data_IF_591165074949
#
_entry.id   IF_591165074949
#
_cell.length_a   1.000
_cell.length_b   1.000
_cell.length_c   1.000
_cell.angle_alpha   90.00
_cell.angle_beta   90.00
_cell.angle_gamma   90.00
#
_symmetry.space_group_name_H-M   'P 1'
#
loop_
_entity.id
_entity.type
_entity.pdbx_description
1 polymer ?
#
# COMPACT_ATOMS: atom_id res chain seq x y z
N UNK A 1 11.58 41.62 -31.24
CA UNK A 1 11.90 42.54 -29.90
C UNK A 1 10.78 41.95 -28.94
N UNK A 2 10.97 41.05 -27.73
CA UNK A 2 9.53 40.98 -26.78
C UNK A 2 9.75 42.14 -25.75
N UNK A 3 8.52 42.48 -26.12
CA UNK A 3 8.40 43.83 -25.21
C UNK A 3 7.66 43.14 -23.90
N UNK A 4 8.03 43.17 -22.92
CA UNK A 4 7.91 42.40 -21.43
C UNK A 4 7.06 43.64 -21.08
N UNK A 5 6.52 43.73 -20.80
CA UNK A 5 5.59 45.25 -19.80
C UNK A 5 6.04 44.70 -18.60
N UNK A 6 6.76 45.64 -17.93
CA UNK A 6 7.26 45.99 -16.21
C UNK A 6 5.96 46.86 -15.43
N UNK A 7 5.36 47.27 -16.32
CA UNK A 7 4.00 48.41 -15.57
C UNK A 7 3.03 47.39 -15.17
N UNK A 8 2.44 48.02 -13.90
CA UNK A 8 1.45 47.30 -12.95
C UNK A 8 0.23 47.93 -13.89
N UNK A 9 -0.95 47.11 -13.45
CA UNK A 9 -1.85 47.28 -14.53
C UNK A 9 -2.69 49.12 -13.31
N UNK A 10 -2.32 49.69 -11.93
CA UNK A 10 -2.75 50.44 -11.52
C UNK A 10 -1.95 51.46 -12.49
N UNK A 11 -0.91 51.71 -12.77
CA UNK A 11 0.21 52.59 -13.45
C UNK A 11 -1.01 52.80 -14.57
N UNK A 12 -1.18 51.37 -15.68
CA UNK A 12 -1.50 51.36 -16.83
C UNK A 12 -2.84 52.44 -17.01
N UNK A 13 -3.82 52.07 -16.28
CA UNK A 13 -4.93 52.88 -16.10
C UNK A 13 -4.60 54.67 -15.79
N UNK A 14 -3.87 54.26 -15.32
CA UNK A 14 -3.40 56.31 -15.03
C UNK A 14 -3.57 56.98 -16.43
N UNK A 15 -2.83 56.16 -17.40
CA UNK A 15 -2.40 56.57 -18.61
C UNK A 15 -3.86 56.65 -19.68
N UNK A 16 -5.19 56.24 -18.85
CA UNK A 16 -6.38 56.28 -20.05
C UNK A 16 -7.24 56.98 -18.96
N UNK A 17 -6.95 57.72 -18.57
CA UNK A 17 -8.01 58.81 -17.96
C UNK A 17 -8.59 59.58 -18.01
N UNK A 18 -9.69 60.55 -17.99
CA UNK A 18 -9.86 61.69 -18.75
C UNK A 18 -9.04 62.53 -18.75
N UNK A 19 -8.55 63.52 -20.08
CA UNK A 19 -7.90 64.44 -20.06
C UNK A 19 -6.32 64.06 -19.98
N UNK A 20 -6.02 62.68 -20.56
CA UNK A 20 -4.23 62.23 -20.59
C UNK A 20 -4.37 62.06 -22.10
N UNK A 21 -3.23 62.43 -22.65
CA UNK A 21 -2.67 61.87 -24.00
C UNK A 21 -2.07 60.02 -23.76
N UNK A 22 -2.56 59.39 -23.96
CA UNK A 22 -1.73 58.22 -24.37
C UNK A 22 -1.25 57.87 -25.60
N UNK A 23 0.25 57.60 -25.68
CA UNK A 23 0.85 57.64 -26.15
C UNK A 23 0.73 56.06 -27.01
N UNK A 24 1.68 55.63 -28.07
CA UNK A 24 1.44 54.48 -28.61
C UNK A 24 2.10 53.14 -28.19
N UNK A 25 2.87 53.47 -27.52
CA UNK A 25 3.90 52.60 -26.48
C UNK A 25 2.64 52.23 -25.41
N UNK A 26 1.50 52.84 -24.60
CA UNK A 26 0.80 52.81 -23.74
C UNK A 26 -0.18 51.69 -24.49
N UNK A 27 -0.43 51.72 -25.55
CA UNK A 27 -1.35 51.22 -26.40
C UNK A 27 -1.09 49.77 -26.57
N UNK A 28 0.15 49.74 -26.56
CA UNK A 28 1.00 48.42 -26.98
C UNK A 28 1.15 47.84 -25.36
N UNK A 29 1.50 49.11 -24.78
CA UNK A 29 1.45 47.64 -23.45
C UNK A 29 -0.12 47.40 -22.69
N UNK A 30 -0.94 47.71 -23.05
CA UNK A 30 -2.43 47.73 -23.24
C UNK A 30 -2.20 46.53 -24.05
N UNK A 31 -2.17 46.36 -25.17
CA UNK A 31 -2.48 45.21 -26.10
C UNK A 31 -1.81 44.11 -25.42
N UNK A 32 -0.01 44.56 -25.45
CA UNK A 32 0.52 43.25 -25.23
C UNK A 32 0.59 42.72 -23.35
N UNK A 33 0.19 43.82 -22.97
CA UNK A 33 -0.40 43.03 -21.34
C UNK A 33 -1.43 42.80 -20.53
N UNK A 34 -2.15 42.58 -21.47
CA UNK A 34 -3.60 41.92 -21.47
C UNK A 34 -3.28 40.13 -21.75
N UNK A 35 -3.90 39.65 -20.64
CA UNK A 35 -3.97 37.80 -21.02
C UNK A 35 -5.15 37.96 -22.23
N UNK A 36 -4.38 37.49 -23.14
CA UNK A 36 -5.51 36.98 -24.33
C UNK A 36 -5.87 35.21 -24.54
N UNK A 37 -7.19 35.57 -24.28
CA UNK A 37 -7.76 34.06 -24.01
C UNK A 37 -7.20 33.40 -24.83
N UNK A 38 -7.44 33.61 -26.42
CA UNK A 38 -6.72 32.39 -27.55
C UNK A 38 -5.56 32.12 -27.69
N UNK A 39 -4.54 33.30 -27.01
CA UNK A 39 -3.09 33.25 -27.45
C UNK A 39 -2.43 32.55 -26.42
N UNK A 40 -2.91 32.94 -25.12
CA UNK A 40 -2.54 32.43 -23.72
C UNK A 40 -3.20 31.23 -22.93
N UNK A 41 -3.86 30.83 -23.81
CA UNK A 41 -4.64 29.54 -23.48
C UNK A 41 -5.39 29.28 -22.23
N UNK A 42 -5.56 30.81 -21.41
CA UNK A 42 -6.42 30.88 -19.78
C UNK A 42 -7.68 31.75 -20.20
N UNK A 43 -8.52 30.81 -19.72
CA UNK A 43 -9.76 31.55 -20.13
C UNK A 43 -10.74 30.82 -18.82
N UNK A 44 -12.07 31.80 -18.99
CA UNK A 44 -13.31 31.20 -18.18
C UNK A 44 -13.93 31.17 -18.72
N UNK A 45 -14.52 29.34 -18.85
CA UNK A 45 -15.49 28.87 -19.70
C UNK A 45 -16.73 29.88 -19.34
N UNK A 46 -17.97 29.77 -20.33
CA UNK A 46 -18.62 29.46 -19.95
C UNK A 46 -20.09 28.85 -19.09
N UNK A 47 -20.71 29.37 -18.00
CA UNK A 47 -21.44 28.08 -17.50
C UNK A 47 -20.74 27.25 -15.90
N UNK A 48 -20.33 28.63 -15.42
CA UNK A 48 -19.57 28.60 -13.62
C UNK A 48 -18.87 27.79 -13.99
N UNK A 49 -17.59 27.41 -14.70
CA UNK A 49 -16.35 26.30 -14.78
C UNK A 49 -15.37 27.15 -14.03
N UNK A 50 -14.46 26.45 -13.17
CA UNK A 50 -13.47 26.73 -12.49
C UNK A 50 -12.61 27.81 -13.63
N UNK A 51 -10.97 27.98 -13.44
CA UNK A 51 -9.88 28.70 -13.65
C UNK A 51 -9.62 27.61 -15.46
N UNK A 52 -9.65 27.75 -16.69
CA UNK A 52 -9.79 26.93 -17.91
C UNK A 52 -8.30 27.45 -18.04
N UNK A 53 -6.82 26.43 -18.29
CA UNK A 53 -5.93 26.29 -19.01
C UNK A 53 -6.03 25.59 -20.44
N UNK A 54 -5.54 26.21 -21.69
CA UNK A 54 -5.43 25.05 -22.80
C UNK A 54 -4.39 24.96 -22.60
N UNK A 55 -3.59 23.76 -22.96
CA UNK A 55 -2.53 23.17 -23.58
C UNK A 55 -1.79 24.18 -24.63
N UNK A 56 -0.84 24.00 -25.09
CA UNK A 56 -0.23 24.63 -25.77
C UNK A 56 0.20 23.43 -26.87
N UNK A 57 0.90 24.06 -28.13
CA UNK A 57 1.94 22.72 -29.25
C UNK A 57 0.64 21.48 -30.08
N UNK A 58 1.64 21.19 -30.70
CA UNK A 58 0.77 19.84 -31.53
C UNK A 58 1.21 18.87 -30.76
N UNK A 59 0.49 17.71 -31.69
CA UNK A 59 0.81 16.18 -30.81
C UNK A 59 2.39 15.53 -31.43
N UNK A 60 2.61 16.76 -32.36
CA UNK A 60 4.16 15.72 -32.27
C UNK A 60 5.33 16.49 -31.59
N UNK A 61 5.48 17.92 -30.88
CA UNK A 61 5.88 18.67 -29.76
C UNK A 61 5.61 18.61 -29.12
N UNK A 62 3.89 17.88 -28.30
CA UNK A 62 4.24 17.63 -27.22
C UNK A 62 3.14 18.43 -26.42
N UNK A 63 1.90 18.54 -25.59
CA UNK A 63 0.92 19.51 -25.72
C UNK A 63 1.09 19.72 -24.03
N UNK A 64 1.97 20.85 -23.65
CA UNK A 64 2.60 21.81 -22.59
C UNK A 64 1.32 23.14 -22.20
N UNK A 65 1.16 22.96 -20.92
CA UNK A 65 -0.02 23.21 -20.16
C UNK A 65 0.84 24.74 -19.31
N UNK A 66 1.33 24.04 -18.53
CA UNK A 66 2.29 25.06 -17.42
C UNK A 66 4.03 24.46 -17.41
N UNK A 67 4.75 25.80 -17.60
CA UNK A 67 6.21 25.82 -17.49
C UNK A 67 6.38 26.05 -16.10
N UNK A 68 7.18 25.49 -15.71
CA UNK A 68 8.01 26.49 -14.19
C UNK A 68 9.28 26.42 -14.99
N UNK A 69 9.53 27.85 -14.26
CA UNK A 69 11.43 28.08 -14.62
C UNK A 69 11.76 28.42 -13.49
N UNK A 70 12.95 28.21 -12.79
CA UNK A 70 13.46 28.64 -11.84
C UNK A 70 14.08 30.11 -12.13
N UNK A 71 14.57 30.42 -13.12
CA UNK A 71 15.09 31.69 -14.05
C UNK A 71 14.93 31.67 -15.44
N UNK A 72 14.07 32.43 -15.65
CA UNK A 72 13.45 32.84 -17.48
C UNK A 72 14.82 33.01 -18.09
N UNK A 73 16.42 33.58 -17.49
CA UNK A 73 17.29 33.90 -18.17
C UNK A 73 17.72 32.04 -18.65
N UNK A 74 17.53 31.31 -17.98
CA UNK A 74 18.33 29.53 -18.63
C UNK A 74 17.35 28.92 -19.73
N UNK A 75 16.27 29.89 -20.48
CA UNK A 75 15.63 29.44 -21.63
C UNK A 75 14.93 28.53 -21.29
N UNK A 76 14.98 27.08 -20.83
CA UNK A 76 14.65 25.88 -20.45
C UNK A 76 13.67 25.99 -19.01
N UNK A 77 12.26 25.31 -19.09
CA UNK A 77 11.91 25.09 -17.79
C UNK A 77 12.34 24.38 -17.03
N UNK A 78 12.44 23.98 -15.72
CA UNK A 78 12.53 23.05 -14.52
C UNK A 78 11.49 22.27 -14.75
N UNK A 79 10.53 21.97 -14.62
CA UNK A 79 8.98 21.66 -14.53
C UNK A 79 7.92 21.83 -15.53
N UNK A 80 7.28 20.99 -16.00
CA UNK A 80 6.62 20.93 -17.35
C UNK A 80 5.60 20.09 -16.95
N UNK A 81 4.23 20.75 -17.06
CA UNK A 81 3.00 19.87 -16.72
C UNK A 81 2.19 20.14 -18.12
N UNK A 82 1.91 18.44 -18.86
CA UNK A 82 2.10 18.43 -20.20
C UNK A 82 0.40 17.22 -20.41
N UNK A 83 -0.35 17.22 -21.37
CA UNK A 83 -1.41 16.43 -22.01
C UNK A 83 -0.62 15.39 -22.84
N UNK A 84 0.07 15.66 -23.34
CA UNK A 84 0.84 14.03 -24.26
C UNK A 84 2.15 13.98 -23.93
N UNK A 85 2.62 13.57 -23.22
CA UNK A 85 4.07 13.51 -22.91
C UNK A 85 4.61 12.45 -24.22
N UNK A 86 6.03 12.11 -24.15
CA UNK A 86 6.28 11.32 -25.38
C UNK A 86 7.14 10.25 -24.42
N UNK A 87 7.41 8.75 -24.75
CA UNK A 87 8.26 8.00 -24.06
C UNK A 87 9.15 8.04 -24.47
N UNK A 88 9.75 8.66 -26.35
CA UNK A 88 11.13 9.36 -26.22
C UNK A 88 11.03 10.70 -27.34
N UNK A 89 11.64 11.68 -25.89
CA UNK A 89 11.53 13.06 -26.56
C UNK A 89 11.64 13.22 -27.94
N UNK A 90 12.33 12.75 -28.78
CA UNK A 90 13.17 12.94 -29.95
C UNK A 90 12.25 11.83 -31.08
N UNK A 91 11.09 11.16 -30.21
CA UNK A 91 10.57 10.69 -31.37
C UNK A 91 8.55 10.88 -31.25
N UNK A 92 8.02 11.68 -31.87
CA UNK A 92 6.52 12.16 -32.15
C UNK A 92 5.97 10.68 -32.34
N UNK A 93 6.07 9.31 -32.89
CA UNK A 93 5.19 8.77 -32.65
C UNK A 93 4.98 7.97 -31.43
N UNK A 94 6.04 8.51 -30.15
CA UNK A 94 5.57 7.37 -28.92
C UNK A 94 4.56 8.35 -28.30
N UNK A 95 4.10 9.65 -28.56
CA UNK A 95 2.89 10.16 -28.04
C UNK A 95 2.34 9.67 -27.22
N UNK A 96 1.46 9.99 -25.74
CA UNK A 96 0.34 9.20 -25.11
C UNK A 96 0.15 10.09 -24.64
N UNK A 97 -1.40 9.77 -24.53
CA UNK A 97 -2.44 10.77 -24.25
C UNK A 97 -2.59 10.31 -22.81
N UNK A 98 -2.60 11.84 -21.88
CA UNK A 98 -2.42 11.68 -20.33
C UNK A 98 -1.77 12.80 -20.03
N UNK A 99 -2.10 12.72 -18.40
CA UNK A 99 -1.38 13.61 -17.44
C UNK A 99 0.47 13.53 -16.78
N UNK A 100 0.87 14.38 -17.15
CA UNK A 100 2.33 14.38 -16.93
C UNK A 100 2.84 15.59 -16.28
N UNK A 101 3.96 15.02 -15.13
CA UNK A 101 4.47 16.16 -14.88
C UNK A 101 6.20 15.57 -15.52
N UNK A 102 6.90 16.45 -16.10
CA UNK A 102 8.13 16.07 -16.58
C UNK A 102 9.27 17.05 -16.31
N UNK A 103 9.83 17.11 -16.86
CA UNK A 103 11.06 17.96 -16.90
C UNK A 103 11.15 18.99 -18.52
N UNK A 104 11.96 20.16 -19.00
CA UNK A 104 12.57 20.66 -19.51
C UNK A 104 13.23 20.09 -20.52
N UNK A 105 13.12 18.96 -20.54
CA UNK A 105 13.93 18.18 -21.62
C UNK A 105 13.14 17.18 -22.13
N UNK A 106 12.00 17.27 -21.62
CA UNK A 106 10.92 16.56 -22.07
C UNK A 106 10.20 14.58 -21.46
N UNK A 107 11.79 14.46 -20.47
CA UNK A 107 11.24 13.24 -19.73
C UNK A 107 9.44 13.48 -18.54
N UNK A 108 8.95 12.41 -18.67
CA UNK A 108 8.39 12.15 -18.12
C UNK A 108 8.56 11.94 -16.53
N UNK A 109 7.90 12.44 -15.46
CA UNK A 109 9.00 11.90 -13.90
C UNK A 109 7.25 11.18 -13.33
N UNK A 110 6.28 11.79 -13.44
CA UNK A 110 4.98 11.06 -13.05
C UNK A 110 3.77 11.52 -13.97
N UNK A 111 3.38 10.19 -14.64
CA UNK A 111 1.78 10.08 -15.85
C UNK A 111 1.04 9.70 -15.21
N UNK A 112 -0.36 10.03 -15.74
CA UNK A 112 -1.71 9.28 -15.69
C UNK A 112 -2.19 8.77 -16.43
N UNK A 113 -2.26 7.89 -17.50
CA UNK A 113 -2.73 7.30 -19.05
C UNK A 113 -4.30 8.05 -18.60
N UNK A 114 -5.08 8.31 -19.69
CA UNK A 114 -5.88 9.04 -19.68
C UNK A 114 -6.81 7.48 -20.09
N UNK A 115 -6.79 6.80 -20.73
CA UNK A 115 -7.58 5.71 -21.34
C UNK A 115 -7.84 4.74 -19.60
N UNK A 116 -6.90 4.23 -19.32
CA UNK A 116 -6.84 3.22 -17.96
C UNK A 116 -6.69 4.13 -16.59
N UNK A 117 -6.13 5.21 -16.75
CA UNK A 117 -6.16 5.65 -15.33
C UNK A 117 -4.60 5.47 -14.80
N UNK A 118 -4.25 4.16 -15.63
CA UNK A 118 -2.88 3.55 -14.85
C UNK A 118 -1.94 5.03 -14.54
N UNK A 119 -1.08 4.58 -13.30
CA UNK A 119 0.14 5.79 -13.14
C UNK A 119 1.39 5.29 -13.24
N UNK A 120 2.25 5.97 -13.73
CA UNK A 120 3.79 5.82 -14.38
C UNK A 120 4.83 6.55 -13.78
N UNK A 121 5.53 6.17 -12.79
CA UNK A 121 6.81 6.36 -12.48
C UNK A 121 7.82 6.11 -13.22
N UNK A 122 8.40 8.01 -14.20
CA UNK A 122 9.20 7.68 -15.09
C UNK A 122 8.93 6.58 -16.06
N UNK A 123 7.64 6.96 -16.25
CA UNK A 123 7.51 5.93 -17.68
C UNK A 123 6.03 6.78 -18.02
N UNK A 124 5.84 6.63 -19.51
CA UNK A 124 4.47 7.29 -19.63
C UNK A 124 3.54 6.10 -21.05
N UNK A 125 4.19 5.02 -20.43
CA UNK A 125 3.30 3.34 -21.05
C UNK A 125 3.17 2.71 -20.29
N UNK A 126 2.65 2.58 -18.80
CA UNK A 126 2.07 2.08 -17.89
C UNK A 126 1.15 0.77 -18.36
N UNK A 127 1.64 -0.35 -18.07
CA UNK A 127 0.51 -1.57 -18.49
C UNK A 127 -0.03 -2.16 -17.22
N UNK A 128 0.05 -1.77 -15.76
CA UNK A 128 -0.09 -2.20 -14.45
C UNK A 128 -0.72 -1.08 -13.70
N UNK A 129 -1.39 -1.21 -12.80
CA UNK A 129 -1.95 0.36 -12.33
C UNK A 129 -1.26 1.21 -11.64
N UNK A 130 -0.07 1.02 -11.26
CA UNK A 130 1.21 1.70 -10.78
C UNK A 130 2.39 0.87 -11.21
N UNK A 131 3.39 1.40 -12.54
CA UNK A 131 4.30 1.06 -12.94
C UNK A 131 5.17 2.39 -12.63
N UNK A 132 6.84 1.64 -12.62
CA UNK A 132 7.74 2.23 -12.05
C UNK A 132 9.08 1.77 -12.95
N UNK A 133 9.70 2.87 -13.82
CA UNK A 133 10.77 2.96 -14.60
C UNK A 133 10.16 2.23 -16.29
N UNK A 134 9.56 1.03 -16.31
CA UNK A 134 8.77 1.09 -17.25
C UNK A 134 7.27 0.23 -17.26
N UNK A 135 6.48 0.38 -18.03
CA UNK A 135 5.16 -0.35 -18.24
C UNK A 135 4.53 -2.15 -17.09
N UNK A 136 5.82 -2.88 -16.79
CA UNK A 136 5.65 -3.87 -16.48
C UNK A 136 6.24 -4.20 -15.17
N UNK A 137 6.93 -3.26 -14.52
CA UNK A 137 7.12 -3.31 -13.45
C UNK A 137 6.45 -2.12 -12.08
N UNK A 138 6.12 -2.55 -11.16
CA UNK A 138 5.48 -2.04 -9.59
C UNK A 138 4.29 -2.71 -9.50
N UNK A 139 3.27 -2.26 -9.01
CA UNK A 139 2.03 -2.81 -8.19
C UNK A 139 0.91 -2.48 -9.18
N UNK A 140 0.12 -3.57 -9.27
CA UNK A 140 -1.37 -3.97 -9.69
C UNK A 140 -2.68 -4.67 -8.91
N UNK A 141 -3.25 -4.59 -9.06
CA UNK A 141 -4.79 -4.83 -8.65
C UNK A 141 -5.24 -5.95 -9.12
N UNK A 142 -4.99 -7.52 -8.87
CA UNK A 142 -5.59 -8.66 -9.65
C UNK A 142 -7.56 -8.70 -9.23
N UNK A 143 -7.95 -8.04 -8.23
CA UNK A 143 -9.35 -7.79 -7.62
C UNK A 143 -10.07 -7.53 -6.60
N UNK A 144 -10.99 -7.40 -6.01
CA UNK A 144 -11.36 -6.51 -4.69
C UNK A 144 -10.50 -7.01 -3.48
N UNK A 145 -9.92 -6.40 -2.72
CA UNK A 145 -8.97 -6.56 -1.46
C UNK A 145 -7.72 -7.63 -2.12
N UNK A 146 -7.42 -8.00 -3.22
CA UNK A 146 -6.29 -8.56 -3.63
C UNK A 146 -4.89 -7.47 -4.20
N UNK A 147 -3.78 -7.19 -4.04
CA UNK A 147 -2.68 -6.65 -4.46
C UNK A 147 -1.40 -7.56 -4.66
N UNK A 148 -1.54 -7.27 -5.83
CA UNK A 148 -0.03 -7.92 -6.36
C UNK A 148 1.47 -7.47 -6.76
N UNK A 149 2.63 -7.72 -6.37
CA UNK A 149 4.04 -7.10 -6.69
C UNK A 149 4.30 -7.60 -8.36
N UNK A 150 4.72 -6.55 -9.62
CA UNK A 150 4.69 -7.63 -10.71
C UNK A 150 5.90 -7.10 -11.30
N UNK A 151 6.99 -8.19 -11.26
CA UNK A 151 8.47 -7.58 -12.04
C UNK A 151 8.61 -8.10 -14.06
N UNK A 152 8.60 -7.90 -14.94
CA UNK A 152 8.72 -7.90 -16.15
C UNK A 152 7.15 -8.04 -16.48
N UNK A 153 5.87 -7.93 -16.37
CA UNK A 153 4.71 -8.08 -16.61
C UNK A 153 4.46 -9.77 -16.54
N UNK A 154 4.77 -10.39 -15.44
CA UNK A 154 4.55 -11.40 -14.30
C UNK A 154 4.39 -10.77 -12.96
N UNK A 155 2.76 -11.56 -12.25
CA UNK A 155 3.33 -11.47 -10.74
C UNK A 155 4.23 -12.46 -10.22
N UNK A 156 4.67 -11.59 -8.90
CA UNK A 156 5.80 -12.73 -8.39
C UNK A 156 5.08 -12.81 -6.89
N UNK A 157 4.24 -11.57 -6.07
CA UNK A 157 3.68 -12.09 -4.69
C UNK A 157 2.36 -10.77 -4.64
N UNK A 158 1.45 -12.12 -4.19
CA UNK A 158 -0.29 -11.58 -4.25
C UNK A 158 -0.17 -11.38 -2.87
N UNK A 159 -0.71 -10.33 -2.55
CA UNK A 159 -1.51 -10.57 -0.77
C UNK A 159 -2.89 -10.02 -0.69
N UNK A 160 -4.04 -10.86 -0.17
CA UNK A 160 -5.41 -11.09 -0.18
C UNK A 160 -5.53 -10.39 1.36
N UNK A 161 -6.84 -9.47 1.61
CA UNK A 161 -7.37 -8.93 2.29
C UNK A 161 -7.03 -10.10 3.55
N UNK A 162 -6.67 -11.13 3.81
CA UNK A 162 -5.81 -11.86 5.28
C UNK A 162 -4.68 -11.67 4.84
N UNK A 163 -4.06 -11.27 4.69
CA UNK A 163 -2.83 -11.23 4.54
C UNK A 163 -2.28 -12.49 3.60
N UNK A 164 -2.59 -13.58 3.12
CA UNK A 164 -2.56 -14.82 2.49
C UNK A 164 -1.09 -14.60 1.21
N UNK A 165 -0.10 -15.19 0.69
CA UNK A 165 0.72 -15.46 0.00
C UNK A 165 0.76 -16.46 -0.77
N UNK A 166 0.03 -17.20 -1.76
CA UNK A 166 -0.01 -18.56 -2.60
C UNK A 166 1.17 -19.21 -1.99
N UNK A 167 1.86 -19.73 -1.29
CA UNK A 167 2.33 -20.88 -1.40
C UNK A 167 1.89 -21.63 -0.17
N UNK A 168 1.52 -20.85 0.57
CA UNK A 168 0.95 -21.34 2.17
C UNK A 168 0.28 -22.58 1.86
N UNK A 169 -0.88 -22.42 1.32
CA UNK A 169 -1.45 -23.16 1.24
C UNK A 169 -1.29 -25.24 1.28
N UNK A 170 -0.35 -25.25 0.13
CA UNK A 170 0.56 -26.37 0.03
C UNK A 170 1.38 -27.15 1.25
N UNK A 171 2.07 -26.12 1.64
CA UNK A 171 3.02 -26.05 2.76
C UNK A 171 1.96 -26.56 4.17
N UNK A 172 0.69 -25.64 4.78
CA UNK A 172 -0.08 -25.76 5.62
C UNK A 172 -0.51 -27.12 5.53
N UNK A 173 -0.58 -27.76 4.01
CA UNK A 173 -1.07 -29.23 4.11
C UNK A 173 -0.62 -30.17 4.97
N UNK A 174 0.66 -30.01 4.15
CA UNK A 174 1.87 -31.41 4.59
C UNK A 174 2.35 -30.87 6.06
N UNK A 175 2.43 -30.10 6.11
CA UNK A 175 3.14 -29.56 7.59
C UNK A 175 2.31 -28.53 8.01
N UNK A 176 1.42 -28.10 8.61
CA UNK A 176 0.49 -27.43 9.52
C UNK A 176 1.66 -26.44 10.82
N UNK A 177 1.02 -25.41 10.31
CA UNK A 177 2.41 -24.12 11.15
C UNK A 177 1.64 -24.55 12.54
N UNK A 178 2.53 -23.79 13.57
CA UNK A 178 1.56 -24.33 15.32
C UNK A 178 2.16 -22.51 15.17
N UNK A 179 0.88 -21.96 15.49
CA UNK A 179 0.66 -20.60 15.77
C UNK A 179 0.84 -20.32 17.38
N UNK A 180 1.75 -19.53 17.36
CA UNK A 180 1.90 -18.46 18.96
C UNK A 180 0.86 -17.81 18.98
N UNK A 181 0.25 -17.43 20.09
CA UNK A 181 -0.67 -16.33 20.12
C UNK A 181 0.06 -15.63 21.37
N UNK A 182 -0.41 -13.89 21.33
CA UNK A 182 -0.44 -13.23 22.53
C UNK A 182 -1.02 -13.75 23.47
N UNK A 183 -0.65 -13.60 25.07
CA UNK A 183 -1.63 -13.45 25.98
C UNK A 183 -2.89 -12.42 25.90
N UNK A 184 -2.35 -11.01 25.44
CA UNK A 184 -3.45 -10.46 24.98
C UNK A 184 -5.05 -10.71 24.32
N UNK A 185 -4.50 -11.53 23.37
CA UNK A 185 -5.45 -12.23 22.43
C UNK A 185 -5.92 -13.38 22.97
N UNK A 186 -5.23 -14.13 23.54
CA UNK A 186 -6.43 -15.30 24.23
C UNK A 186 -6.89 -14.66 25.20
N UNK A 187 -6.69 -13.71 25.98
CA UNK A 187 -7.43 -13.35 26.93
C UNK A 187 -8.38 -12.31 26.60
N UNK A 188 -8.69 -11.49 25.46
CA UNK A 188 -9.38 -11.15 24.07
C UNK A 188 -10.64 -12.33 23.54
N UNK A 189 -9.90 -13.47 23.74
CA UNK A 189 -10.92 -14.80 23.12
C UNK A 189 -11.37 -15.29 24.12
N UNK A 190 -11.28 -14.89 25.58
CA UNK A 190 -12.06 -15.13 26.72
C UNK A 190 -11.43 -16.60 27.23
N UNK A 191 -9.96 -17.36 26.71
CA UNK A 191 -9.90 -18.09 27.10
C UNK A 191 -8.86 -18.24 29.06
N UNK A 192 -9.54 -19.05 29.34
CA UNK A 192 -9.48 -19.15 31.11
C UNK A 192 -7.65 -19.10 31.45
N UNK A 193 -6.80 -17.99 32.13
CA UNK A 193 -5.97 -17.93 32.48
C UNK A 193 -4.88 -19.10 32.71
N UNK A 194 -5.56 -19.63 33.66
CA UNK A 194 -5.23 -21.16 34.13
C UNK A 194 -4.89 -21.71 32.69
N UNK A 195 -6.09 -22.12 31.80
CA UNK A 195 -5.40 -22.97 30.10
C UNK A 195 -4.24 -22.33 29.75
N UNK A 196 -4.18 -20.97 29.62
CA UNK A 196 -3.12 -20.17 28.74
C UNK A 196 -1.93 -20.68 29.86
N UNK A 197 -1.54 -20.94 30.91
CA UNK A 197 -0.24 -20.57 31.71
C UNK A 197 -0.32 -22.33 32.06
N UNK A 198 -1.25 -23.31 31.46
CA UNK A 198 -1.04 -24.63 31.07
C UNK A 198 0.08 -25.40 30.67
N UNK A 199 1.15 -25.93 30.75
CA UNK A 199 2.30 -26.52 29.91
C UNK A 199 3.73 -26.14 30.38
N UNK A 200 4.80 -26.00 30.25
CA UNK A 200 5.88 -25.23 30.29
C UNK A 200 5.68 -23.92 29.63
N UNK A 201 6.97 -23.36 30.41
CA UNK A 201 7.33 -21.49 29.96
C UNK A 201 7.82 -21.45 28.67
N UNK A 202 7.12 -21.03 27.60
CA UNK A 202 7.34 -20.66 26.73
C UNK A 202 8.25 -19.35 26.42
N UNK A 203 9.44 -19.11 25.77
CA UNK A 203 9.69 -17.66 25.55
C UNK A 203 9.32 -17.09 23.95
N UNK A 204 8.32 -17.47 23.09
CA UNK A 204 7.95 -16.88 22.32
C UNK A 204 6.31 -16.87 21.63
N UNK A 205 5.25 -16.76 22.74
CA UNK A 205 4.17 -16.74 23.26
C UNK A 205 3.54 -17.60 23.79
N UNK A 206 2.26 -18.08 23.46
CA UNK A 206 1.28 -19.07 23.84
C UNK A 206 1.09 -20.07 22.81
N UNK A 207 0.53 -21.47 23.17
CA UNK A 207 0.20 -22.07 22.62
C UNK A 207 -1.43 -22.58 23.19
N UNK A 208 -1.89 -22.62 22.00
CA UNK A 208 -3.33 -23.11 22.43
C UNK A 208 -3.66 -24.50 22.11
N UNK A 209 -3.74 -25.22 23.36
CA UNK A 209 -4.09 -26.62 23.17
C UNK A 209 -5.28 -27.28 22.64
N UNK A 210 -6.41 -26.21 22.20
CA UNK A 210 -7.59 -26.85 21.44
C UNK A 210 -7.11 -26.69 20.02
N UNK A 211 -6.22 -25.68 19.63
CA UNK A 211 -5.81 -25.65 18.07
C UNK A 211 -4.55 -27.00 18.01
N UNK A 212 -3.55 -26.78 18.83
CA UNK A 212 -2.77 -27.93 18.95
C UNK A 212 -3.34 -29.26 18.29
N UNK A 213 -4.29 -29.05 19.24
CA UNK A 213 -4.99 -30.71 19.14
C UNK A 213 -5.52 -30.84 18.11
N UNK A 214 -5.87 -29.74 17.06
CA UNK A 214 -6.40 -29.97 15.80
C UNK A 214 -5.86 -30.60 15.11
N UNK A 215 -4.44 -29.81 15.27
CA UNK A 215 -2.99 -30.26 14.37
C UNK A 215 -2.40 -31.87 14.23
N UNK A 216 -3.57 -32.43 14.02
CA UNK A 216 -3.23 -34.31 13.83
C UNK A 216 -2.32 -34.43 12.95
N UNK A 217 -1.29 -34.43 13.14
CA UNK A 217 -0.21 -35.16 12.44
C UNK A 217 -1.26 -36.35 11.64
N UNK A 218 -0.91 -36.37 10.32
CA UNK A 218 -1.37 -37.86 9.49
C UNK A 218 -0.20 -38.27 9.21
N UNK A 219 -0.84 -40.21 9.87
CA UNK A 219 0.31 -41.08 9.62
C UNK A 219 0.71 -41.56 7.95
N UNK A 220 -0.33 -40.68 7.34
CA UNK A 220 -0.16 -40.64 5.79
C UNK A 220 -0.82 -39.70 4.87
N UNK A 221 -0.53 -39.37 3.98
CA UNK A 221 -0.55 -38.30 3.15
C UNK A 221 -0.73 -39.27 1.98
N UNK A 222 -2.56 -38.67 1.52
CA UNK A 222 -3.19 -39.09 0.30
C UNK A 222 -2.94 -38.08 -0.97
N UNK A 223 -2.76 -38.66 -2.08
CA UNK A 223 -2.72 -37.68 -3.16
C UNK A 223 -3.94 -37.58 -3.72
N UNK A 224 -5.08 -38.20 -3.08
CA UNK A 224 -6.43 -37.54 -3.45
C UNK A 224 -6.85 -36.42 -2.43
N UNK A 225 -6.37 -36.16 -1.74
CA UNK A 225 -6.33 -35.21 -0.41
C UNK A 225 -5.71 -33.67 -1.48
N UNK A 226 -4.53 -33.90 -1.75
CA UNK A 226 -3.78 -33.04 -2.61
C UNK A 226 -4.47 -32.41 -3.53
N UNK A 227 -4.92 -33.40 -4.29
CA UNK A 227 -5.38 -33.17 -5.88
C UNK A 227 -6.51 -32.28 -5.34
N UNK A 228 -7.18 -32.67 -4.45
CA UNK A 228 -8.12 -31.25 -3.89
C UNK A 228 -7.62 -30.00 -3.22
N UNK A 229 -6.79 -29.93 -2.34
CA UNK A 229 -6.42 -28.79 -2.05
C UNK A 229 -5.77 -28.07 -3.30
N UNK A 230 -5.21 -28.79 -4.46
CA UNK A 230 -4.49 -28.38 -5.46
C UNK A 230 -5.60 -27.41 -6.61
N UNK A 231 -6.85 -28.25 -6.35
CA UNK A 231 -7.72 -27.83 -7.27
C UNK A 231 -8.61 -26.89 -6.55
N UNK A 232 -8.90 -26.70 -5.34
CA UNK A 232 -9.31 -25.61 -4.58
C UNK A 232 -8.48 -24.05 -5.04
N UNK A 233 -7.07 -24.49 -5.55
CA UNK A 233 -6.36 -22.89 -5.96
C UNK A 233 -7.49 -22.31 -7.46
N UNK A 234 -7.56 -20.85 -6.87
CA UNK A 234 -8.17 -20.18 -8.10
C UNK A 234 -7.28 -20.09 -8.83
N UNK A 235 -7.81 -20.69 -10.51
CA UNK A 235 -7.34 -20.39 -11.28
C UNK A 235 -6.74 -22.42 -12.00
N UNK A 236 -7.11 -23.28 -11.05
CA UNK A 236 -6.49 -24.89 -11.54
C UNK A 236 -7.47 -25.40 -11.94
N UNK A 237 -7.55 -25.69 -13.05
CA UNK A 237 -8.95 -26.53 -13.55
C UNK A 237 -8.59 -27.99 -13.99
N UNK A 238 -7.60 -28.30 -13.98
CA UNK A 238 -7.28 -29.75 -13.73
C UNK A 238 -5.79 -30.08 -13.05
N UNK A 239 -5.60 -31.01 -12.30
CA UNK A 239 -4.38 -31.85 -12.17
C UNK A 239 -4.19 -33.01 -12.99
N UNK A 240 -2.67 -32.86 -13.64
CA UNK A 240 -2.56 -33.62 -15.05
C UNK A 240 -1.91 -35.13 -14.04
N UNK A 241 -0.44 -34.55 -13.49
CA UNK A 241 0.25 -35.78 -13.09
C UNK A 241 0.25 -35.21 -11.32
N UNK A 242 0.44 -36.04 -10.78
CA UNK A 242 0.99 -35.80 -8.98
C UNK A 242 1.74 -37.27 -8.97
N UNK A 243 3.01 -37.22 -8.38
CA UNK A 243 3.30 -37.93 -7.62
C UNK A 243 4.60 -37.57 -6.02
N UNK A 244 4.17 -38.50 -4.95
CA UNK A 244 4.81 -38.03 -4.32
C UNK A 244 6.43 -39.30 -3.81
N UNK A 245 7.48 -38.18 -3.00
CA UNK A 245 8.58 -38.71 -2.73
C UNK A 245 8.82 -38.26 -2.06
N UNK A 246 9.27 -39.77 -0.94
CA UNK A 246 10.36 -39.14 0.46
C UNK A 246 11.57 -40.18 0.10
N UNK A 247 12.63 -39.81 0.31
CA UNK A 247 13.74 -40.24 0.02
C UNK A 247 13.59 -41.17 -1.27
N UNK A 248 14.04 -42.86 -1.41
CA UNK A 248 13.80 -43.44 -2.22
C UNK A 248 12.31 -43.80 -2.96
N UNK A 249 11.56 -43.72 -2.11
CA UNK A 249 10.06 -43.91 -2.26
C UNK A 249 9.30 -42.92 -3.13
N UNK A 250 8.90 -43.27 -4.07
CA UNK A 250 7.98 -42.95 -4.75
C UNK A 250 7.02 -43.44 -5.02
N UNK A 251 5.91 -42.71 -4.82
CA UNK A 251 3.99 -43.25 -4.90
C UNK A 251 3.32 -42.47 -5.58
N UNK A 252 2.25 -43.04 -6.10
CA UNK A 252 1.26 -42.56 -7.01
C UNK A 252 0.12 -42.39 -6.34
N UNK A 253 -0.49 -42.97 -5.24
CA UNK A 253 -1.97 -43.50 -4.32
C UNK A 253 -1.99 -42.60 -3.09
N UNK A 254 -0.69 -43.08 -2.30
CA UNK A 254 -0.76 -42.68 -0.82
C UNK A 254 0.71 -43.04 -0.21
N UNK A 255 1.12 -41.59 0.55
CA UNK A 255 2.59 -42.15 1.03
C UNK A 255 2.38 -42.27 2.55
N UNK A 256 3.52 -43.17 3.19
CA UNK A 256 2.91 -43.56 4.51
C UNK A 256 4.13 -42.40 5.35
N UNK A 257 3.83 -41.68 6.38
CA UNK A 257 4.82 -41.41 6.97
C UNK A 257 5.33 -41.72 8.18
N UNK A 258 6.80 -41.42 8.25
CA UNK A 258 7.36 -42.29 9.81
C UNK A 258 6.30 -41.20 10.47
N UNK A 259 6.08 -41.98 11.69
CA UNK A 259 5.64 -41.57 12.79
C UNK A 259 6.27 -40.41 13.87
N UNK A 260 7.93 -40.98 13.53
CA UNK A 260 8.71 -40.14 14.50
C UNK A 260 9.62 -38.99 13.93
N UNK A 261 9.06 -38.70 12.57
CA UNK A 261 9.62 -37.71 11.42
C UNK A 261 7.96 -36.61 11.61
N UNK A 262 9.00 -35.44 11.44
CA UNK A 262 7.99 -34.24 10.54
C UNK A 262 8.09 -34.39 9.10
N UNK A 263 7.00 -34.42 8.13
CA UNK A 263 7.39 -34.09 7.01
C UNK A 263 6.88 -32.78 6.62
N UNK A 264 8.41 -32.80 5.65
CA UNK A 264 8.75 -31.61 5.53
C UNK A 264 8.54 -31.23 3.75
N UNK A 265 7.72 -30.43 3.02
CA UNK A 265 7.98 -30.14 1.50
C UNK A 265 9.13 -29.85 1.12
N UNK A 266 9.96 -30.52 0.39
CA UNK A 266 10.98 -30.12 -0.36
C UNK A 266 11.05 -29.45 -1.58
N UNK A 267 10.70 -27.57 -1.11
CA UNK A 267 10.48 -26.92 -2.29
C UNK A 267 11.40 -27.02 -3.39
N UNK A 268 12.89 -27.35 -2.75
CA UNK A 268 14.04 -27.30 -3.88
C UNK A 268 14.34 -28.45 -5.20
N UNK A 269 13.68 -29.23 -3.75
CA UNK A 269 13.85 -30.74 -5.37
C UNK A 269 12.47 -31.30 -5.97
N UNK A 270 11.29 -30.52 -5.48
CA UNK A 270 9.77 -30.48 -6.26
C UNK A 270 9.96 -30.01 -7.46
N UNK A 271 9.23 -30.51 -8.24
CA UNK A 271 9.30 -29.93 -9.93
C UNK A 271 8.18 -29.72 -10.45
N UNK A 272 7.36 -28.75 -10.21
CA UNK A 272 6.28 -28.10 -10.32
C UNK A 272 6.19 -27.62 -12.25
N UNK A 273 4.97 -28.06 -12.68
CA UNK A 273 4.65 -27.94 -14.20
C UNK A 273 3.27 -26.91 -14.46
N UNK A 274 3.24 -25.77 -14.71
CA UNK A 274 1.97 -25.47 -15.04
C UNK A 274 1.75 -25.14 -16.50
N UNK A 275 0.67 -24.72 -16.72
CA UNK A 275 -0.15 -25.23 -18.33
C UNK A 275 -1.39 -24.45 -18.48
N UNK A 276 -0.69 -22.93 -19.02
CA UNK A 276 -1.77 -22.31 -19.45
C UNK A 276 -2.36 -22.61 -21.20
N UNK A 277 -3.67 -22.70 -21.27
CA UNK A 277 -4.09 -23.14 -22.97
C UNK A 277 -3.26 -24.32 -24.05
N UNK A 278 -2.62 -25.20 -22.76
CA UNK A 278 -1.46 -26.59 -23.55
C UNK A 278 -0.47 -25.96 -23.56
N UNK A 279 -0.11 -24.41 -23.49
CA UNK A 279 1.33 -23.98 -23.45
C UNK A 279 2.49 -23.81 -21.93
N UNK A 280 2.88 -24.36 -21.92
CA UNK A 280 4.28 -24.25 -20.10
C UNK A 280 4.65 -22.94 -20.01
N UNK A 281 3.85 -23.04 -18.64
CA UNK A 281 4.33 -21.66 -18.29
C UNK A 281 5.59 -21.66 -17.31
N UNK A 282 6.66 -20.49 -17.56
CA UNK A 282 7.89 -20.55 -17.39
C UNK A 282 7.66 -20.13 -15.58
N UNK A 283 7.96 -21.09 -14.42
CA UNK A 283 8.07 -20.50 -13.24
C UNK A 283 9.37 -20.10 -12.62
N UNK A 284 9.07 -19.09 -11.68
CA UNK A 284 10.68 -18.44 -11.48
C UNK A 284 10.40 -18.79 -9.79
N UNK A 285 10.95 -19.96 -9.69
CA UNK A 285 11.40 -21.08 -8.63
C UNK A 285 12.08 -20.56 -7.75
N UNK A 286 13.03 -19.83 -8.26
CA UNK A 286 14.20 -18.98 -7.02
C UNK A 286 13.17 -18.40 -6.19
N UNK A 287 12.41 -17.24 -6.59
CA UNK A 287 11.86 -16.53 -6.33
C UNK A 287 10.81 -16.43 -5.44
N UNK A 288 10.25 -17.73 -5.49
CA UNK A 288 9.09 -18.18 -5.07
C UNK A 288 9.25 -19.21 -3.44
N UNK A 289 10.80 -19.83 -4.11
CA UNK A 289 11.10 -20.32 -2.45
C UNK A 289 11.32 -19.06 -1.62
N UNK A 290 12.09 -18.15 -2.07
CA UNK A 290 12.68 -17.30 -1.12
C UNK A 290 11.80 -16.49 -0.61
N UNK A 291 10.32 -16.21 -1.02
CA UNK A 291 9.31 -15.36 -0.46
C UNK A 291 8.84 -16.33 0.74
N UNK A 292 8.00 -17.85 -0.25
CA UNK A 292 8.05 -19.09 0.71
C UNK A 292 9.05 -18.75 2.26
N UNK A 293 10.25 -19.00 2.28
CA UNK A 293 10.95 -18.70 3.47
C UNK A 293 10.64 -17.77 4.39
N UNK A 294 11.12 -16.63 3.94
CA UNK A 294 10.22 -15.30 4.26
C UNK A 294 9.28 -15.46 5.04
N UNK A 295 8.08 -16.09 4.41
CA UNK A 295 6.99 -16.42 5.09
C UNK A 295 7.17 -17.30 6.73
N UNK A 296 7.75 -18.11 6.85
CA UNK A 296 8.15 -18.90 7.49
C UNK A 296 9.28 -18.43 8.35
N UNK A 297 10.01 -17.79 8.40
CA UNK A 297 10.80 -16.92 9.20
C UNK A 297 10.20 -15.65 9.73
N UNK A 298 8.97 -15.35 9.41
CA UNK A 298 8.37 -14.61 10.06
C UNK A 298 6.69 -14.93 10.32
N UNK A 299 6.41 -16.05 10.56
CA UNK A 299 5.50 -17.20 11.33
C UNK A 299 6.86 -17.72 12.74
N UNK A 300 7.71 -17.80 12.89
CA UNK A 300 8.78 -17.72 13.55
C UNK A 300 9.15 -16.76 14.34
N UNK A 301 8.16 -16.60 15.25
CA UNK A 301 7.83 -15.43 16.20
C UNK A 301 9.21 -15.29 16.77
N UNK A 302 9.38 -13.55 16.45
CA UNK A 302 10.15 -13.16 17.52
C UNK A 302 10.24 -13.22 18.66
N UNK A 303 11.08 -13.18 18.96
CA UNK A 303 11.16 -13.51 20.86
C UNK A 303 9.90 -12.24 21.64
N UNK A 304 9.08 -12.61 22.39
CA UNK A 304 7.98 -11.97 22.75
C UNK A 304 8.53 -11.04 23.74
N UNK A 305 8.75 -9.88 24.15
CA UNK A 305 8.93 -8.79 25.11
C UNK A 305 8.59 -9.46 26.49
N UNK A 306 9.03 -9.38 27.41
CA UNK A 306 8.66 -9.76 29.15
C UNK A 306 7.67 -9.87 29.06
N UNK A 307 6.77 -8.30 28.70
CA UNK A 307 5.65 -7.74 29.36
C UNK A 307 4.52 -8.49 28.43
N UNK A 308 4.75 -9.33 27.21
CA UNK A 308 3.89 -9.93 26.56
C UNK A 308 3.55 -11.29 26.91
N UNK A 309 4.25 -12.10 27.92
CA UNK A 309 4.57 -13.25 28.53
C UNK A 309 3.73 -13.36 29.94
N UNK A 310 3.48 -12.49 30.69
CA UNK A 310 3.47 -12.63 31.87
C UNK A 310 2.03 -11.30 32.20
N UNK A 311 1.14 -11.65 33.51
CA UNK A 311 0.18 -10.74 33.69
C UNK A 311 1.33 -9.57 33.89
N UNK A 312 1.05 -8.09 33.81
CA UNK A 312 1.65 -6.98 34.85
C UNK A 312 0.70 -6.73 36.21
N UNK A 313 1.43 -6.86 37.17
CA UNK A 313 0.91 -6.97 38.46
C UNK A 313 0.39 -5.45 38.31
N UNK A 314 -1.03 -5.24 38.98
CA UNK A 314 -2.22 -4.04 39.12
C UNK A 314 -0.87 -2.91 39.64
N UNK A 315 -0.84 -1.94 39.37
CA UNK A 315 -0.36 -1.00 40.10
C UNK A 315 -1.02 -0.19 41.84
N UNK A 316 -0.69 -0.64 42.37
CA UNK A 316 -1.01 -0.64 43.46
C UNK A 316 -0.67 0.94 43.91
N UNK A 317 -1.41 1.78 44.18
CA UNK A 317 -1.13 2.90 44.41
C UNK A 317 -1.63 3.18 45.57
N UNK A 318 -0.16 3.56 46.89
CA UNK A 318 -0.14 3.55 47.81
C UNK A 318 -0.58 5.10 48.08
N UNK A 319 -1.79 5.25 48.71
CA UNK A 319 -2.32 6.48 49.00
C UNK A 319 -1.66 7.02 50.17
N UNK A 320 -0.37 8.08 50.01
CA UNK A 320 0.43 8.52 50.94
C UNK A 320 -0.23 9.05 51.93
N UNK A 321 -0.01 7.87 53.59
CA UNK A 321 -0.86 7.98 54.67
C UNK A 321 -1.09 9.63 55.10
N UNK A 322 0.17 10.35 54.65
CA UNK A 322 0.05 12.10 54.54
C UNK A 322 -0.94 12.54 53.77
N UNK A 323 -0.97 12.33 52.58
CA UNK A 323 -2.12 12.83 51.44
C UNK A 323 -3.62 12.20 51.83
N UNK A 324 -3.71 11.22 52.36
CA UNK A 324 -5.26 10.31 52.62
C UNK A 324 -5.12 11.26 54.34
N UNK A 325 -4.69 11.56 55.00
CA UNK A 325 -5.04 12.16 56.30
C UNK A 325 -5.45 13.65 55.73
N UNK A 326 -4.91 14.44 54.85
CA UNK A 326 -4.86 15.63 54.38
C UNK A 326 -6.41 15.64 53.93
N UNK A 327 -6.78 14.51 53.22
CA UNK A 327 -8.18 14.42 52.69
C UNK A 327 -9.35 14.32 53.45
N UNK A 328 -9.23 13.10 54.39
CA UNK A 328 -9.94 13.03 55.48
C UNK A 328 -10.08 14.20 56.28
N UNK A 329 -9.06 15.41 56.50
CA UNK A 329 -9.12 16.78 57.35
C UNK A 329 -10.34 17.64 56.54
N UNK A 330 -9.80 17.51 54.67
CA UNK A 330 -10.54 18.20 53.99
C UNK A 330 -12.32 17.99 54.14
N UNK A 331 -12.61 16.33 54.05
CA UNK A 331 -13.49 15.90 53.64
C UNK A 331 -14.74 16.03 54.75
N UNK A 332 -14.04 16.00 56.24
CA UNK A 332 -15.10 16.27 57.26
C UNK A 332 -15.26 17.87 57.71
N UNK A 333 -13.93 18.10 57.70
CA UNK A 333 -15.04 20.11 57.34
C UNK A 333 -15.51 20.35 56.23
N UNK A 334 -15.74 19.64 55.14
CA UNK A 334 -16.50 19.55 53.96
C UNK A 334 -18.51 19.04 54.54
N UNK A 335 -18.14 17.87 55.29
CA UNK A 335 -19.09 17.80 55.70
C UNK A 335 -20.17 18.43 56.90
N UNK A 336 -19.14 18.93 57.87
CA UNK A 336 -19.49 19.93 58.74
C UNK A 336 -20.09 21.31 58.39
N UNK A 337 -19.82 22.03 57.54
CA UNK A 337 -19.72 23.03 56.66
C UNK A 337 -21.29 22.46 56.02
N UNK A 338 -21.23 21.43 54.89
CA UNK A 338 -22.64 20.98 54.67
C UNK A 338 -24.06 21.02 55.58
N UNK A 339 -23.78 19.99 56.66
CA UNK A 339 -24.45 20.20 57.92
C UNK A 339 -24.84 21.19 58.47
N UNK A 340 -24.18 21.95 58.43
CA UNK A 340 -24.38 23.69 58.91
C UNK A 340 -25.51 24.29 57.99
N UNK A 341 -24.81 24.25 57.03
CA UNK A 341 -26.20 24.78 55.93
C UNK A 341 -27.27 24.36 55.40
N UNK A 342 -27.52 23.02 55.94
CA UNK A 342 -28.64 22.97 55.70
C UNK A 342 -29.42 22.70 57.13
N UNK A 343 -28.61 23.05 58.26
CA UNK A 343 -29.96 23.03 59.54
C UNK A 343 -30.19 24.54 59.27
N UNK A 344 -28.87 25.67 58.80
CA UNK A 344 -29.03 27.08 58.94
C UNK A 344 -30.66 27.40 57.93
N UNK A 345 -31.14 26.75 56.88
CA UNK A 345 -31.60 26.99 55.80
C UNK A 345 -32.75 26.25 55.98
N UNK A 346 -32.80 25.09 56.93
CA UNK A 346 -34.04 24.06 56.89
C UNK A 346 -34.54 23.65 58.19
N UNK A 347 -33.84 24.81 59.52
CA UNK A 347 -34.26 24.00 60.83
C UNK A 347 -34.13 23.16 61.30
N UNK A 348 -33.46 22.33 61.10
CA UNK A 348 -33.35 20.94 61.39
C UNK A 348 -32.59 20.78 62.45
#
# INVERSE_FOLDING_TARGET
MTVTTTETRDTLKGYFKVNTIPSESHFDNLIDGMLNQSSDGIARSSGNHPLCIAASGDADGGREVIEFYEDFSKGDPEWVLCLEPKSDPDDAGTAKQGFSIGDGEGNSRLFIDKATGNVGIGTVTPSIDLAIGNGGIGLNREGDDELAIYTGKNERIRIDASGNVGYEKLSEHISPSVSFRSLGELLADGRPVDDIFDGPRLEHGFLDGEELDRLRRGTTLRISDLIHDIMDVPGVRAVRDIRLKSGDQEETWFLKLDPDKVPAFDLENSAIRLEKDGLPVKLDTDGIIEDYRKSQESIAAEPASSVELDLVPPHVHWLDKTAMATFEAAFEDWLGKKREYWRTKYGL
#
